data_IF_841143731248
#
_entry.id   IF_841143731248
#
_cell.length_a   1.000
_cell.length_b   1.000
_cell.length_c   1.000
_cell.angle_alpha   90.00
_cell.angle_beta   90.00
_cell.angle_gamma   90.00
#
_symmetry.space_group_name_H-M   'P 1'
#
loop_
_entity.id
_entity.type
_entity.pdbx_description
1 polymer ?
#
# COMPACT_ATOMS: atom_id res chain seq x y z
N UNK A 1 -4.52 4.47 -19.09
CA UNK A 1 -4.30 2.21 -19.26
C UNK A 1 -4.39 1.92 -18.07
N UNK A 2 -5.21 0.55 -17.71
CA UNK A 2 -4.94 -0.18 -16.42
C UNK A 2 -3.52 -0.85 -16.45
N UNK A 3 -3.29 -1.15 -15.30
CA UNK A 3 -1.90 -1.55 -15.03
C UNK A 3 -2.55 -2.73 -13.86
N UNK A 4 -2.41 -3.62 -14.29
CA UNK A 4 -2.92 -4.96 -12.65
C UNK A 4 -1.65 -4.41 -12.04
N UNK A 5 -1.92 -4.65 -10.71
CA UNK A 5 -1.30 -4.95 -9.56
C UNK A 5 -0.65 -6.69 -9.40
N UNK A 6 -0.04 -7.18 -9.44
CA UNK A 6 0.43 -8.37 -8.82
C UNK A 6 -0.22 -8.96 -6.83
N UNK A 7 -1.23 -9.30 -6.65
CA UNK A 7 -1.70 -9.88 -5.68
C UNK A 7 -1.74 -11.32 -5.18
N UNK A 8 -0.23 -11.51 -4.09
CA UNK A 8 0.07 -12.26 -3.62
C UNK A 8 -0.92 -13.42 -2.62
N UNK A 9 -2.07 -14.18 -2.53
CA UNK A 9 -3.13 -14.08 -1.98
C UNK A 9 -2.30 -15.37 -0.75
N UNK A 10 -0.85 -16.13 -1.65
CA UNK A 10 -0.48 -17.53 -0.68
C UNK A 10 0.38 -16.89 0.36
N UNK A 11 0.89 -16.23 -0.27
CA UNK A 11 2.05 -15.50 0.86
C UNK A 11 2.17 -14.23 1.10
N UNK A 12 0.82 -13.93 1.31
CA UNK A 12 0.29 -12.28 1.47
C UNK A 12 1.17 -11.25 0.52
N UNK A 13 1.40 -11.35 -0.18
CA UNK A 13 2.25 -10.07 -0.44
C UNK A 13 1.77 -9.19 -1.06
N UNK A 14 1.77 -7.89 -1.67
CA UNK A 14 1.29 -7.03 -2.33
C UNK A 14 2.70 -6.15 -3.14
N UNK A 15 3.03 -6.53 -4.26
CA UNK A 15 4.26 -6.07 -5.12
C UNK A 15 5.33 -6.43 -4.41
N UNK A 16 5.45 -7.28 -3.55
CA UNK A 16 6.40 -7.24 -2.62
C UNK A 16 6.39 -7.27 -1.14
N UNK A 17 5.44 -6.40 -0.70
CA UNK A 17 5.39 -6.05 0.63
C UNK A 17 4.60 -7.13 1.04
N UNK A 18 4.75 -7.52 2.21
CA UNK A 18 4.10 -8.39 3.22
C UNK A 18 2.89 -7.58 3.96
N UNK A 19 2.20 -8.79 4.42
CA UNK A 19 1.32 -8.64 4.84
C UNK A 19 1.00 -9.78 6.47
N UNK A 20 0.27 -9.36 7.50
CA UNK A 20 -0.08 -10.26 8.37
C UNK A 20 -1.16 -11.04 8.21
N UNK A 21 -2.25 -10.67 7.12
CA UNK A 21 -3.06 -11.46 7.13
C UNK A 21 -3.71 -11.31 6.03
N UNK A 22 -5.05 -12.12 5.02
CA UNK A 22 -5.50 -11.72 3.94
C UNK A 22 -6.35 -10.60 4.33
N UNK A 23 -7.23 -10.16 5.23
CA UNK A 23 -7.98 -8.92 5.71
C UNK A 23 -7.64 -7.83 5.22
N UNK A 24 -6.28 -7.58 5.51
CA UNK A 24 -5.26 -6.94 5.19
C UNK A 24 -4.83 -6.38 4.38
N UNK A 25 -4.37 -7.53 3.37
CA UNK A 25 -4.15 -7.04 2.31
C UNK A 25 -4.92 -7.00 0.90
N UNK A 26 -6.29 -7.63 1.37
CA UNK A 26 -7.09 -7.42 0.44
C UNK A 26 -7.80 -5.79 0.78
N UNK A 27 -7.62 -5.54 1.85
CA UNK A 27 -8.15 -4.15 2.36
C UNK A 27 -7.36 -2.85 1.76
N UNK A 28 -6.25 -3.38 2.10
CA UNK A 28 -4.95 -2.38 1.35
C UNK A 28 -4.83 -2.27 0.02
N UNK A 29 -5.05 -3.39 -1.01
CA UNK A 29 -4.97 -3.72 -2.13
C UNK A 29 -6.68 -2.87 -2.94
N UNK A 30 -7.44 -3.03 -2.25
CA UNK A 30 -8.81 -2.35 -3.11
C UNK A 30 -9.01 -0.68 -2.81
N UNK A 31 -8.00 -0.31 -1.49
CA UNK A 31 -7.65 0.72 -1.47
C UNK A 31 -6.97 1.67 -2.70
N UNK A 32 -5.93 0.97 -2.74
CA UNK A 32 -4.66 1.03 -3.70
C UNK A 32 -5.23 1.11 -5.53
N UNK A 33 -5.85 0.20 -5.31
CA UNK A 33 -6.77 0.21 -7.12
C UNK A 33 -7.96 0.97 -7.18
N UNK A 34 -8.35 1.65 -6.23
CA UNK A 34 -9.60 2.85 -6.05
C UNK A 34 -8.63 4.30 -6.69
N UNK A 35 -7.37 4.41 -6.53
CA UNK A 35 -6.30 5.44 -6.07
C UNK A 35 -5.59 5.38 -7.56
N UNK A 36 -5.21 4.01 -8.09
CA UNK A 36 -5.25 3.89 -9.55
C UNK A 36 -5.91 4.27 -10.50
N UNK A 37 -7.23 3.69 -10.55
CA UNK A 37 -8.09 4.73 -11.32
C UNK A 37 -8.16 6.11 -11.61
N UNK A 38 -7.16 6.84 -10.56
CA UNK A 38 -7.44 8.09 -10.24
C UNK A 38 -5.83 8.67 -10.88
N UNK A 39 -5.13 7.71 -11.49
CA UNK A 39 -3.83 7.51 -11.82
C UNK A 39 -2.94 7.86 -10.49
N UNK A 40 -2.98 7.20 -9.31
CA UNK A 40 -1.73 6.95 -8.94
C UNK A 40 -1.08 5.70 -8.89
N UNK A 41 -0.10 5.87 -9.09
CA UNK A 41 1.24 4.20 -9.90
C UNK A 41 1.91 4.11 -8.24
N UNK A 42 1.14 2.94 -7.73
CA UNK A 42 2.42 3.03 -6.28
C UNK A 42 3.66 2.04 -6.56
N UNK A 43 4.37 2.30 -5.61
CA UNK A 43 5.85 1.50 -5.42
C UNK A 43 5.72 0.84 -4.52
N UNK A 44 6.95 -0.28 -4.29
CA UNK A 44 6.84 -0.75 -3.00
C UNK A 44 7.06 -0.25 -1.14
N UNK A 45 7.64 1.09 -1.78
CA UNK A 45 7.78 1.95 -0.94
C UNK A 45 6.46 2.61 -0.63
N UNK A 46 5.79 2.63 -1.33
CA UNK A 46 4.48 3.94 -0.99
C UNK A 46 3.09 2.34 -0.64
N UNK A 47 3.21 1.46 -0.60
CA UNK A 47 2.11 0.24 -0.11
C UNK A 47 2.68 -0.02 1.58
N UNK A 48 4.58 -0.03 1.35
CA UNK A 48 4.82 -0.26 3.13
C UNK A 48 4.00 0.99 3.76
N UNK A 49 4.18 1.95 3.24
CA UNK A 49 3.78 3.09 4.00
C UNK A 49 2.36 3.13 4.65
N UNK A 50 1.41 2.68 3.34
CA UNK A 50 0.05 2.56 3.26
C UNK A 50 -0.52 1.23 3.96
N UNK A 51 0.47 0.13 4.09
CA UNK A 51 0.43 -0.97 4.94
C UNK A 51 0.77 -0.22 6.63
N UNK A 52 1.54 0.08 6.84
CA UNK A 52 2.03 0.56 8.13
C UNK A 52 1.35 1.77 8.91
N UNK A 53 0.72 2.57 7.92
CA UNK A 53 -0.47 3.40 8.21
C UNK A 53 -1.49 2.38 9.22
N UNK A 54 -2.32 1.60 7.92
CA UNK A 54 -3.31 0.95 8.23
C UNK A 54 -3.32 -0.03 9.43
N UNK A 55 -1.68 -0.77 9.97
CA UNK A 55 -1.29 -1.62 10.98
C UNK A 55 -1.32 -1.10 12.32
N UNK A 56 -1.33 0.41 12.00
CA UNK A 56 -1.58 1.33 12.87
C UNK A 56 0.17 1.51 13.91
N UNK A 57 0.73 0.86 12.84
CA UNK A 57 2.19 1.68 13.25
C UNK A 57 2.88 2.66 12.93
N UNK A 58 2.29 3.25 12.64
CA UNK A 58 2.54 4.92 12.32
C UNK A 58 1.48 6.15 12.40
N UNK A 59 1.16 6.92 12.94
CA UNK A 59 0.11 7.58 13.09
C UNK A 59 -0.21 8.39 11.87
N UNK A 60 -1.56 9.33 11.95
CA UNK A 60 -1.69 9.86 10.35
C UNK A 60 -0.93 11.23 9.98
N UNK A 61 -0.18 11.59 11.18
CA UNK A 61 0.44 12.86 11.09
C UNK A 61 1.97 12.10 10.61
N UNK A 62 2.74 10.86 11.16
CA UNK A 62 3.67 10.97 10.51
C UNK A 62 3.42 10.22 8.82
N UNK A 63 2.63 9.42 8.49
CA UNK A 63 1.80 9.69 6.93
C UNK A 63 2.04 10.14 6.10
N UNK A 64 1.98 11.47 6.59
CA UNK A 64 1.92 13.03 6.01
C UNK A 64 2.88 13.28 5.77
N UNK A 65 3.83 13.03 6.55
CA UNK A 65 5.06 13.75 7.06
C UNK A 65 5.95 13.07 5.71
N UNK A 66 5.82 11.03 5.87
CA UNK A 66 6.63 10.56 5.37
C UNK A 66 6.57 10.59 3.19
N UNK A 67 4.71 10.71 3.15
CA UNK A 67 4.37 10.92 2.22
C UNK A 67 5.23 12.55 1.52
N UNK A 68 5.24 13.53 2.11
CA UNK A 68 5.48 14.76 1.58
C UNK A 68 7.28 14.83 1.41
N UNK A 69 8.01 14.12 2.81
CA UNK A 69 9.46 13.52 2.48
C UNK A 69 9.57 12.74 1.54
N UNK A 70 8.83 12.17 0.56
CA UNK A 70 9.01 11.18 -0.70
C UNK A 70 9.89 10.23 0.05
N UNK A 71 10.60 9.84 1.51
CA UNK A 71 10.74 8.69 2.19
C UNK A 71 10.42 7.53 1.72
N UNK A 72 9.14 7.40 0.91
CA UNK A 72 8.40 6.28 0.81
C UNK A 72 7.21 6.78 -0.92
N UNK A 73 8.33 7.21 -1.87
CA UNK A 73 7.42 7.32 -2.61
C UNK A 73 8.84 6.61 -4.05
#
# INVERSE_FOLDING_TARGET
MYRAIAIDRKNLTLMGVQFPDLKTLESTANAIGTNMFEGFEPTFKSIELIRDYVLEKITFAEFIKFAKEKAYV
#
